data_IF_555462757754
#
_entry.id   IF_555462757754
#
_cell.length_a   1.000
_cell.length_b   1.000
_cell.length_c   1.000
_cell.angle_alpha   90.00
_cell.angle_beta   90.00
_cell.angle_gamma   90.00
#
_symmetry.space_group_name_H-M   'P 1'
#
loop_
_entity.id
_entity.type
_entity.pdbx_description
1 polymer ?
#
# COMPACT_ATOMS: atom_id res chain seq x y z
N UNK A 1 -5.06 -23.89 -14.36
CA UNK A 1 -4.10 -22.96 -13.61
C UNK A 1 -2.86 -23.06 -14.29
N UNK A 2 -2.06 -22.17 -14.88
CA UNK A 2 -0.79 -22.83 -15.04
C UNK A 2 0.30 -22.04 -14.21
N UNK A 3 1.49 -22.59 -13.46
CA UNK A 3 2.06 -21.67 -12.43
C UNK A 3 3.68 -22.06 -13.41
N UNK A 4 4.46 -20.88 -12.72
CA UNK A 4 6.01 -20.95 -12.85
C UNK A 4 6.35 -21.24 -11.52
N UNK A 5 7.49 -22.39 -11.32
CA UNK A 5 8.17 -22.81 -10.18
C UNK A 5 9.33 -22.92 -9.68
N UNK A 6 9.68 -21.82 -8.54
CA UNK A 6 10.87 -22.30 -8.42
C UNK A 6 11.47 -22.80 -7.14
N UNK A 7 12.18 -23.43 -7.18
CA UNK A 7 12.99 -24.33 -6.53
C UNK A 7 14.08 -23.19 -5.31
N UNK A 8 13.70 -22.97 -4.40
CA UNK A 8 14.72 -22.19 -3.48
C UNK A 8 16.22 -22.67 -3.44
N UNK A 9 17.00 -22.16 -4.12
CA UNK A 9 18.32 -22.33 -4.07
C UNK A 9 19.33 -21.17 -3.76
N UNK A 10 19.52 -21.05 -2.62
CA UNK A 10 20.58 -19.97 -1.87
C UNK A 10 19.74 -18.50 -1.73
N UNK A 11 20.63 -17.62 -1.10
CA UNK A 11 19.65 -16.06 -0.87
C UNK A 11 20.66 -14.94 -1.73
N UNK A 12 20.75 -15.50 -2.76
CA UNK A 12 21.44 -14.34 -3.89
C UNK A 12 20.35 -13.61 -4.14
N UNK A 13 20.13 -12.23 -3.99
CA UNK A 13 19.59 -11.05 -4.28
C UNK A 13 19.93 -10.30 -4.95
N UNK A 14 19.20 -9.73 -5.99
CA UNK A 14 19.80 -8.35 -7.02
C UNK A 14 19.98 -7.40 -6.18
N UNK A 15 21.45 -6.34 -6.34
CA UNK A 15 21.58 -5.37 -5.62
C UNK A 15 20.34 -4.10 -5.75
N UNK A 16 19.98 -3.94 -4.65
CA UNK A 16 19.11 -2.97 -4.82
C UNK A 16 19.66 -1.60 -4.21
N UNK A 17 19.45 -0.35 -4.64
CA UNK A 17 19.55 1.13 -4.18
C UNK A 17 19.22 1.31 -2.41
N UNK A 18 19.56 1.50 -1.78
CA UNK A 18 19.23 1.82 -0.60
C UNK A 18 18.70 3.05 -0.02
N UNK A 19 17.84 3.23 0.77
CA UNK A 19 17.86 4.99 0.81
C UNK A 19 17.40 5.06 1.93
N UNK A 20 17.91 6.53 2.63
CA UNK A 20 17.90 6.97 3.77
C UNK A 20 16.55 8.01 3.96
N UNK A 21 15.98 8.62 4.79
CA UNK A 21 14.66 9.71 5.39
C UNK A 21 15.27 10.76 4.15
N UNK A 22 16.42 10.85 4.38
CA UNK A 22 16.96 12.43 3.95
C UNK A 22 16.78 11.82 2.47
N UNK A 23 16.74 10.93 1.67
CA UNK A 23 17.09 10.37 0.12
C UNK A 23 15.93 10.20 -0.07
N UNK A 24 14.95 9.88 0.30
CA UNK A 24 13.61 9.22 0.23
C UNK A 24 12.70 10.71 -0.09
N UNK A 25 13.22 11.66 0.91
CA UNK A 25 12.07 13.00 0.34
C UNK A 25 12.70 13.59 -0.74
N UNK A 26 13.78 13.60 -1.74
CA UNK A 26 14.44 13.76 -2.48
C UNK A 26 14.25 12.80 -3.97
N UNK A 27 13.50 11.62 -3.65
CA UNK A 27 13.38 10.75 -4.62
C UNK A 27 11.96 11.21 -5.38
N UNK A 28 12.40 11.01 -6.65
CA UNK A 28 11.16 11.56 -8.06
C UNK A 28 10.12 10.46 -7.73
N UNK A 29 9.03 10.82 -8.39
CA UNK A 29 8.04 9.98 -8.67
C UNK A 29 8.23 8.94 -9.47
N UNK A 30 8.97 9.07 -10.78
CA UNK A 30 9.73 8.58 -11.79
C UNK A 30 10.29 7.32 -11.51
N UNK A 31 11.44 7.83 -10.22
CA UNK A 31 12.27 7.43 -9.94
C UNK A 31 12.01 5.97 -8.90
N UNK A 32 10.73 6.33 -8.32
CA UNK A 32 10.07 5.41 -7.38
C UNK A 32 9.37 4.16 -7.63
N UNK A 33 8.65 4.81 -8.78
CA UNK A 33 8.06 3.59 -9.53
C UNK A 33 8.75 2.90 -10.26
N UNK A 34 10.34 3.50 -11.01
CA UNK A 34 11.07 2.51 -11.72
C UNK A 34 11.25 1.29 -10.62
N UNK A 35 11.88 1.95 -9.25
CA UNK A 35 12.13 0.61 -8.41
C UNK A 35 11.04 -0.15 -8.06
N UNK A 36 9.65 0.25 -7.93
CA UNK A 36 8.80 -0.89 -7.92
C UNK A 36 8.47 -1.93 -9.05
N UNK A 37 8.64 -1.19 -10.66
CA UNK A 37 8.46 -2.04 -11.61
C UNK A 37 9.45 -3.28 -11.23
N UNK A 38 10.53 -2.36 -11.23
CA UNK A 38 12.12 -3.59 -11.61
C UNK A 38 12.18 -4.51 -10.51
N UNK A 39 11.77 -4.28 -9.29
CA UNK A 39 11.51 -5.16 -8.06
C UNK A 39 10.09 -6.19 -7.89
N UNK A 40 9.73 -5.78 -9.01
CA UNK A 40 8.09 -6.53 -9.24
C UNK A 40 7.16 -6.19 -7.73
N UNK A 41 7.12 -5.46 -7.49
CA UNK A 41 6.32 -5.05 -6.09
C UNK A 41 5.35 -4.02 -6.78
N UNK A 42 5.39 -3.37 -8.19
CA UNK A 42 4.49 -2.74 -8.67
C UNK A 42 3.01 -3.70 -8.94
N UNK A 43 2.97 -4.72 -8.91
CA UNK A 43 1.88 -5.96 -9.09
C UNK A 43 1.21 -5.57 -7.92
N UNK A 44 1.55 -4.93 -6.81
CA UNK A 44 0.93 -5.26 -5.53
C UNK A 44 -0.13 -4.21 -5.71
N UNK A 45 -0.33 -3.22 -6.64
CA UNK A 45 -1.61 -2.53 -6.64
C UNK A 45 -2.27 -2.92 -7.11
N UNK A 46 -3.79 -2.46 -6.94
CA UNK A 46 -4.83 -2.57 -8.12
C UNK A 46 -5.76 -1.86 -8.18
N UNK A 47 -6.08 -1.46 -9.15
CA UNK A 47 -6.87 -0.25 -9.70
C UNK A 47 -8.52 -0.47 -8.93
N UNK A 48 -8.96 0.53 -8.75
CA UNK A 48 -10.10 -0.02 -8.49
C UNK A 48 -11.04 1.59 -9.60
N UNK A 49 -12.02 1.53 -10.36
CA UNK A 49 -13.10 -0.07 -10.58
C UNK A 49 -12.06 -1.08 -11.38
N UNK A 50 -12.00 -2.37 -11.70
CA UNK A 50 -11.91 -3.78 -12.24
C UNK A 50 -10.68 -4.36 -11.93
N UNK A 51 -10.13 -3.52 -10.62
CA UNK A 51 -8.99 -4.56 -9.84
C UNK A 51 -8.07 -5.35 -10.87
N UNK A 52 -7.28 -4.37 -11.74
CA UNK A 52 -5.90 -4.54 -12.53
C UNK A 52 -4.76 -4.12 -12.00
N UNK A 53 -3.77 -4.55 -12.52
CA UNK A 53 -2.27 -4.03 -12.17
C UNK A 53 -2.87 -2.39 -12.52
N UNK A 54 -2.29 -1.43 -11.68
CA UNK A 54 -2.37 -0.42 -13.01
C UNK A 54 -1.36 -0.36 -14.04
N UNK A 55 -1.66 0.47 -14.80
CA UNK A 55 -1.04 0.50 -16.33
C UNK A 55 0.19 1.92 -15.89
N UNK A 56 1.44 1.68 -16.33
CA UNK A 56 2.65 2.26 -15.86
C UNK A 56 2.30 3.67 -15.75
N UNK A 57 1.78 4.34 -17.13
CA UNK A 57 1.80 5.85 -17.21
C UNK A 57 -0.07 6.26 -16.59
N UNK A 58 -0.27 5.61 -15.59
CA UNK A 58 -1.49 5.73 -15.52
C UNK A 58 -1.39 6.56 -13.74
N UNK A 59 -1.82 7.56 -13.12
CA UNK A 59 -1.96 8.12 -11.97
C UNK A 59 -3.51 7.80 -11.20
N UNK A 60 -2.84 7.54 -9.80
CA UNK A 60 -4.44 7.50 -9.26
C UNK A 60 -5.44 8.56 -8.61
N UNK A 61 -6.45 8.87 -8.50
CA UNK A 61 -6.94 10.16 -7.75
C UNK A 61 -6.65 10.14 -6.29
N UNK A 62 -6.36 8.63 -5.85
CA UNK A 62 -6.03 8.96 -4.27
C UNK A 62 -5.42 7.17 -4.13
N UNK A 63 -4.57 6.52 -2.91
CA UNK A 63 -4.25 4.98 -3.06
C UNK A 63 -5.18 5.04 -1.31
N UNK A 64 -5.94 3.46 -1.45
CA UNK A 64 -5.98 3.17 -0.28
C UNK A 64 -5.61 2.27 0.61
N UNK A 65 -4.52 2.26 1.45
CA UNK A 65 -3.83 1.60 2.26
C UNK A 65 -5.37 0.32 3.52
N UNK A 66 -5.05 -0.52 3.10
CA UNK A 66 -5.65 -1.44 3.86
C UNK A 66 -5.29 -2.38 5.07
N UNK A 67 -5.09 -1.43 6.66
CA UNK A 67 -4.42 -2.10 7.62
C UNK A 67 -5.49 -2.47 8.55
N UNK A 68 -6.51 -3.50 8.03
CA UNK A 68 -7.82 -3.65 8.66
C UNK A 68 -8.13 -5.27 7.67
N UNK A 69 -8.27 -6.06 8.70
CA UNK A 69 -8.63 -7.80 7.88
C UNK A 69 -9.30 -7.79 8.76
N UNK A 70 -11.15 -8.12 8.39
CA UNK A 70 -12.35 -8.55 9.06
C UNK A 70 -12.59 -10.17 8.91
N UNK A 71 -11.76 -10.87 7.89
CA UNK A 71 -12.16 -12.21 7.36
C UNK A 71 -12.45 -13.24 8.54
N UNK A 72 -13.12 -14.01 8.22
CA UNK A 72 -13.15 -15.45 9.81
C UNK A 72 -11.56 -15.59 9.19
N UNK A 73 -10.67 -15.90 10.60
CA UNK A 73 -9.51 -16.26 10.89
C UNK A 73 -8.54 -15.35 9.95
N UNK A 74 -8.98 -14.41 10.13
CA UNK A 74 -7.11 -13.73 9.46
C UNK A 74 -6.56 -13.23 10.48
N UNK A 75 -5.60 -12.98 10.11
CA UNK A 75 -4.43 -12.45 10.86
C UNK A 75 -4.79 -11.18 11.63
N UNK A 76 -4.75 -10.43 12.56
CA UNK A 76 -4.69 -9.37 13.32
C UNK A 76 -3.80 -8.58 12.92
N UNK A 77 -3.83 -6.93 11.65
CA UNK A 77 -3.05 -5.92 10.91
C UNK A 77 -2.11 -6.05 12.69
N UNK A 78 -2.82 -5.40 13.82
CA UNK A 78 -2.21 -4.50 14.41
C UNK A 78 -0.89 -5.00 15.62
N UNK A 79 -1.15 -6.86 15.02
CA UNK A 79 -0.12 -7.88 15.86
C UNK A 79 1.28 -7.69 14.62
N UNK A 80 1.51 -7.36 13.21
CA UNK A 80 2.29 -7.42 12.21
C UNK A 80 2.95 -5.97 12.67
N UNK A 81 2.29 -4.92 12.45
CA UNK A 81 2.56 -3.25 12.26
C UNK A 81 3.04 -2.55 13.64
N UNK A 82 2.61 -3.32 14.75
CA UNK A 82 3.26 -3.39 16.14
C UNK A 82 4.94 -3.16 16.14
N UNK A 83 5.33 -4.46 14.95
CA UNK A 83 6.62 -4.66 14.78
C UNK A 83 7.67 -4.22 13.38
N UNK A 84 6.41 -3.38 12.91
CA UNK A 84 6.94 -2.70 11.56
C UNK A 84 6.66 -1.45 11.40
N UNK A 85 6.01 -0.72 12.17
CA UNK A 85 5.81 0.83 12.06
C UNK A 85 6.95 1.59 11.11
N UNK A 86 8.17 1.16 11.56
CA UNK A 86 8.94 2.07 10.36
C UNK A 86 9.17 1.68 9.27
N UNK A 87 9.32 0.64 8.66
CA UNK A 87 9.20 -0.08 7.60
C UNK A 87 7.80 0.45 6.59
N UNK A 88 6.63 -0.01 7.78
CA UNK A 88 5.03 1.04 7.34
C UNK A 88 5.20 2.48 6.85
N UNK A 89 5.85 3.15 8.10
CA UNK A 89 5.51 4.37 7.68
C UNK A 89 6.35 4.86 6.17
N UNK A 90 7.56 4.47 6.14
CA UNK A 90 8.16 4.22 4.91
C UNK A 90 8.20 4.14 3.36
N UNK A 91 7.04 3.29 3.40
CA UNK A 91 6.22 2.44 2.89
C UNK A 91 5.47 3.55 2.36
N UNK A 92 4.45 4.39 3.74
CA UNK A 92 3.53 5.18 3.09
C UNK A 92 4.10 6.43 2.65
N UNK A 93 5.32 7.02 2.72
CA UNK A 93 6.45 8.09 2.55
C UNK A 93 6.67 8.07 0.84
N UNK A 94 6.71 6.25 0.27
CA UNK A 94 7.21 6.03 -1.16
C UNK A 94 5.38 6.46 -2.23
N UNK A 95 4.62 5.58 -1.20
CA UNK A 95 3.09 6.05 -1.69
C UNK A 95 2.95 7.66 -2.02
N UNK A 96 3.40 8.24 -0.92
CA UNK A 96 3.14 9.95 -1.31
C UNK A 96 3.60 10.49 -2.36
N UNK A 97 4.88 9.57 -3.30
CA UNK A 97 5.59 9.59 -4.07
C UNK A 97 4.81 9.37 -5.99
N UNK A 98 3.85 8.64 -5.46
CA UNK A 98 3.33 8.25 -6.43
C UNK A 98 1.96 8.63 -7.25
N UNK A 99 1.28 9.31 -5.91
CA UNK A 99 -0.20 9.82 -5.71
C UNK A 99 0.08 11.23 -5.70
N UNK A 100 -0.62 12.56 -6.22
CA UNK A 100 -0.85 13.58 -5.81
C UNK A 100 -2.29 14.07 -4.83
N UNK A 101 -2.61 13.06 -5.03
CA UNK A 101 -4.06 12.88 -4.28
C UNK A 101 -3.77 12.30 -2.53
N UNK A 102 -5.00 12.11 -1.80
CA UNK A 102 -4.98 11.53 -0.72
C UNK A 102 -4.09 10.27 -0.51
N UNK A 103 -3.62 9.60 0.05
CA UNK A 103 -3.38 8.06 0.50
C UNK A 103 -3.95 7.88 1.60
N UNK A 104 -5.00 7.43 1.75
CA UNK A 104 -6.40 6.90 2.77
C UNK A 104 -5.85 5.31 3.04
N UNK A 105 -5.40 5.75 4.57
CA UNK A 105 -4.79 4.64 5.45
C UNK A 105 -6.46 4.25 6.76
N UNK A 106 -6.82 2.76 5.99
CA UNK A 106 -7.95 2.17 7.33
C UNK A 106 -7.40 1.69 8.01
N UNK A 107 -7.80 1.82 9.37
CA UNK A 107 -7.72 0.76 9.95
C UNK A 107 -8.73 0.37 10.64
N UNK A 108 -8.51 -0.62 11.67
CA UNK A 108 -9.86 -0.92 12.62
C UNK A 108 -9.48 0.42 13.96
N UNK A 109 -10.59 0.49 14.49
CA UNK A 109 -10.54 0.67 16.13
C UNK A 109 -9.72 0.80 16.87
N UNK A 110 -8.95 1.09 17.66
CA UNK A 110 -7.95 0.65 18.24
C UNK A 110 -6.56 0.31 17.61
N UNK A 111 -6.39 0.60 16.74
CA UNK A 111 -4.92 0.36 16.10
C UNK A 111 -3.80 1.18 17.00
N UNK A 112 -2.89 0.57 16.93
CA UNK A 112 -2.03 1.34 17.64
C UNK A 112 -0.56 1.56 17.01
N UNK A 113 -1.32 1.48 15.56
CA UNK A 113 0.02 2.44 14.93
C UNK A 113 -0.10 4.35 14.87
N UNK A 114 0.78 4.63 15.60
CA UNK A 114 1.10 6.45 15.08
C UNK A 114 0.94 6.72 13.26
N UNK A 115 0.20 7.14 12.98
CA UNK A 115 -0.15 7.82 11.76
C UNK A 115 -0.17 9.60 11.73
N UNK A 116 0.97 9.98 11.66
CA UNK A 116 0.40 11.49 11.38
C UNK A 116 0.51 11.62 10.40
N UNK A 117 -1.32 12.24 10.24
CA UNK A 117 -2.34 12.77 9.30
C UNK A 117 -1.60 14.12 8.83
N UNK A 118 -1.69 14.74 7.22
CA UNK A 118 -1.56 15.71 6.49
C UNK A 118 -2.10 15.82 5.46
N UNK A 119 -1.82 16.59 4.69
CA UNK A 119 -2.79 16.85 3.59
C UNK A 119 -2.92 15.66 2.64
N UNK A 120 -1.87 15.10 2.42
CA UNK A 120 -1.81 14.42 1.56
C UNK A 120 -2.05 12.59 2.25
N UNK A 121 -1.83 12.68 3.41
CA UNK A 121 -2.31 11.64 4.08
C UNK A 121 -3.59 11.47 5.17
N UNK A 122 -4.15 11.02 4.71
CA UNK A 122 -5.86 10.67 5.97
C UNK A 122 -5.81 9.36 6.65
N UNK A 123 -5.93 9.21 7.52
CA UNK A 123 -6.02 7.87 8.88
C UNK A 123 -7.61 7.85 8.65
N UNK A 124 -8.24 6.88 8.61
CA UNK A 124 -9.65 6.74 8.96
C UNK A 124 -9.63 5.19 9.45
N UNK A 125 -10.31 5.19 10.69
CA UNK A 125 -10.73 4.20 11.72
C UNK A 125 -12.13 3.50 11.19
N UNK A 126 -12.33 2.23 10.93
CA UNK A 126 -13.52 1.47 11.19
C UNK A 126 -14.18 0.65 12.11
N UNK A 127 -14.91 0.20 12.20
CA UNK A 127 -15.62 -0.42 13.51
C UNK A 127 -16.59 -1.83 12.77
N UNK A 128 -17.44 -2.36 12.86
CA UNK A 128 -18.38 -3.67 13.12
C UNK A 128 -17.98 -5.14 12.38
N UNK A 129 -19.00 -5.67 11.77
CA UNK A 129 -19.05 -7.09 11.85
C UNK A 129 -18.12 -6.98 9.81
N UNK A 130 -17.31 -8.18 9.40
CA UNK A 130 -17.32 -8.05 8.36
C UNK A 130 -18.34 -7.68 7.38
N UNK A 131 -18.40 -7.06 6.09
CA UNK A 131 -17.45 -6.63 5.31
C UNK A 131 -16.65 -5.35 5.79
N UNK A 132 -16.64 -4.84 7.15
CA UNK A 132 -15.89 -3.56 7.69
C UNK A 132 -14.14 -3.40 6.77
N UNK A 133 -13.61 -4.45 6.92
CA UNK A 133 -11.90 -4.35 6.04
C UNK A 133 -11.68 -4.47 4.66
N UNK A 134 -13.28 -4.22 3.84
CA UNK A 134 -12.97 -4.24 2.52
C UNK A 134 -12.51 -2.61 1.96
N UNK A 135 -11.78 -2.89 1.37
CA UNK A 135 -11.23 -1.52 0.03
C UNK A 135 -12.52 -0.89 -0.22
N UNK A 136 -13.50 -1.61 -1.04
CA UNK A 136 -14.58 -1.21 -1.64
C UNK A 136 -15.80 -0.50 -0.67
N UNK A 137 -15.44 -0.97 0.64
CA UNK A 137 -16.54 -0.21 1.68
C UNK A 137 -15.73 0.74 1.57
N UNK A 138 -14.12 0.96 2.01
CA UNK A 138 -13.88 1.87 2.28
C UNK A 138 -13.60 3.53 1.44
N UNK A 139 -13.50 2.92 0.36
CA UNK A 139 -13.60 3.63 -1.05
C UNK A 139 -15.20 4.39 -1.39
N UNK A 140 -16.15 3.48 -1.04
CA UNK A 140 -17.61 4.20 -0.98
C UNK A 140 -17.57 5.41 -0.52
N UNK A 141 -17.25 4.90 1.29
CA UNK A 141 -17.60 6.21 1.95
C UNK A 141 -16.24 7.16 2.08
N UNK A 142 -14.80 6.88 1.56
CA UNK A 142 -14.29 8.06 1.28
C UNK A 142 -13.63 8.65 0.07
N UNK A 143 -14.11 8.03 -0.96
CA UNK A 143 -13.12 8.37 -2.23
C UNK A 143 -14.36 7.79 -3.47
N UNK A 144 -15.50 7.84 -3.23
CA UNK A 144 -15.96 7.14 -4.00
C UNK A 144 -15.36 7.57 -6.16
N UNK A 145 -15.75 5.69 -6.33
CA UNK A 145 -15.02 5.59 -7.95
C UNK A 145 -16.06 5.74 -9.30
N UNK A 146 -15.65 5.91 -9.99
CA UNK A 146 -16.18 5.65 -11.35
C UNK A 146 -15.54 4.98 -12.49
N UNK A 147 -16.36 4.57 -13.53
CA UNK A 147 -15.69 4.91 -14.74
C UNK A 147 -14.74 5.43 -15.52
N UNK A 148 -14.43 6.93 -14.86
CA UNK A 148 -13.59 8.35 -15.26
C UNK A 148 -12.44 8.37 -14.08
N UNK A 149 -12.88 7.83 -12.70
CA UNK A 149 -12.40 8.09 -11.73
C UNK A 149 -11.93 6.97 -11.00
N UNK A 150 -10.69 6.55 -11.37
CA UNK A 150 -9.98 5.39 -10.57
C UNK A 150 -9.03 5.98 -9.65
N UNK A 151 -8.85 5.42 -8.29
CA UNK A 151 -7.98 4.45 -6.95
C UNK A 151 -7.53 3.74 -7.00
N UNK A 152 -6.21 3.61 -6.61
CA UNK A 152 -5.84 2.38 -6.37
C UNK A 152 -5.70 1.89 -4.68
N UNK A 153 -5.82 0.54 -4.31
CA UNK A 153 -5.52 -0.14 -3.25
C UNK A 153 -4.41 -1.22 -3.30
N UNK A 154 -4.00 -1.34 -2.02
CA UNK A 154 -2.84 -1.71 -1.60
C UNK A 154 -2.98 -2.27 -0.14
N UNK A 155 -2.25 -3.44 0.07
CA UNK A 155 -2.68 -4.41 1.74
C UNK A 155 -1.37 -3.48 2.37
N UNK A 156 -1.75 -3.72 3.71
CA UNK A 156 -0.23 -3.55 4.85
C UNK A 156 0.87 -3.80 5.06
N UNK A 157 0.90 -5.15 4.14
CA UNK A 157 1.91 -6.10 4.03
C UNK A 157 2.81 -5.83 3.26
N UNK A 158 2.17 -5.77 1.95
CA UNK A 158 2.66 -4.76 1.00
C UNK A 158 3.46 -3.46 0.69
N UNK A 159 2.81 -2.52 1.73
CA UNK A 159 3.40 -1.57 2.17
C UNK A 159 4.69 -1.58 2.52
N UNK A 160 4.22 -2.44 3.46
CA UNK A 160 5.85 -2.76 4.56
C UNK A 160 6.66 -3.42 3.90
N UNK A 161 6.40 -4.28 2.57
CA UNK A 161 6.97 -4.44 1.65
C UNK A 161 8.25 -3.16 1.24
N UNK A 162 7.34 -2.57 0.20
CA UNK A 162 7.69 -1.34 -0.23
C UNK A 162 9.01 -0.28 0.16
N UNK A 163 8.29 -0.11 2.10
CA UNK A 163 9.22 0.19 2.84
C UNK A 163 10.48 -0.35 3.12
N UNK A 164 10.50 -1.49 3.27
CA UNK A 164 11.78 -2.23 3.45
C UNK A 164 12.25 -2.60 2.12
N UNK A 165 11.45 -2.16 0.54
CA UNK A 165 12.68 -2.05 -0.76
C UNK A 165 13.53 -0.53 -0.45
N UNK A 166 12.71 -0.02 -0.29
CA UNK A 166 13.11 1.47 -0.22
C UNK A 166 14.38 1.84 1.05
#
# INVERSE_FOLDING_TARGET
MQSVVINVENDEQPQIEKFTENSLSKLSSEKAKQILVDSGQWVAFRTRPYSKVPDLNSKPHSIFVTAIDTSPLAVDPNIILSNKQKEFMFGIEVLCKLCDGKINICTTVNSSIDIQESESIRHTQFSGKHPTGLAGTHIHFLDPVSALKTVWTINYQDVIAIGHLF
#
